data_IF_636675685648
#
_entry.id   IF_636675685648
#
_cell.length_a   1.000
_cell.length_b   1.000
_cell.length_c   1.000
_cell.angle_alpha   90.00
_cell.angle_beta   90.00
_cell.angle_gamma   90.00
#
_symmetry.space_group_name_H-M   'P 1'
#
loop_
_entity.id
_entity.type
_entity.pdbx_description
1 polymer ?
#
# COMPACT_ATOMS: atom_id res chain seq x y z
N UNK A 1 -10.20 8.87 -16.13
CA UNK A 1 -9.16 9.00 -15.06
C UNK A 1 -9.13 7.74 -14.02
N UNK A 2 -7.49 7.35 -14.31
CA UNK A 2 -7.23 6.19 -13.59
C UNK A 2 -7.22 6.80 -11.69
N UNK A 3 -7.80 6.00 -11.00
CA UNK A 3 -7.81 6.17 -9.90
C UNK A 3 -6.84 5.08 -8.77
N UNK A 4 -5.85 5.84 -8.19
CA UNK A 4 -4.83 4.46 -7.51
C UNK A 4 -5.66 4.77 -6.18
N UNK A 5 -5.80 3.34 -5.44
CA UNK A 5 -6.12 3.30 -4.19
C UNK A 5 -5.34 2.73 -3.33
N UNK A 6 -5.25 3.49 -1.73
CA UNK A 6 -4.49 3.14 -0.69
C UNK A 6 -5.30 2.91 0.48
N UNK A 7 -5.76 1.80 0.81
CA UNK A 7 -6.44 1.41 2.04
C UNK A 7 -4.69 1.04 2.97
N UNK A 8 -5.07 1.57 4.37
CA UNK A 8 -3.85 0.96 5.44
C UNK A 8 -4.50 1.37 6.53
N UNK A 9 -3.61 0.30 7.47
CA UNK A 9 -3.77 0.19 8.87
C UNK A 9 -2.76 0.53 9.54
N UNK A 10 -2.39 1.42 10.53
CA UNK A 10 -1.58 1.84 11.34
C UNK A 10 -1.99 1.43 12.75
N UNK A 11 -1.12 0.47 13.25
CA UNK A 11 -0.72 -0.02 14.83
C UNK A 11 0.19 0.58 15.51
N UNK A 12 -0.19 2.16 16.21
CA UNK A 12 0.69 2.70 17.39
C UNK A 12 1.28 1.69 18.42
N UNK A 13 2.24 0.72 18.82
CA UNK A 13 2.65 0.13 19.95
C UNK A 13 3.11 0.70 21.05
N UNK A 14 2.94 0.53 22.26
CA UNK A 14 3.45 1.24 23.72
C UNK A 14 4.27 2.50 23.92
N UNK A 15 3.25 3.40 24.30
CA UNK A 15 3.63 4.59 24.14
C UNK A 15 4.16 5.52 22.75
N UNK A 16 3.54 4.67 21.81
CA UNK A 16 3.63 5.48 20.30
C UNK A 16 5.43 5.47 20.00
N UNK A 17 6.16 4.95 20.54
CA UNK A 17 7.38 5.20 20.22
C UNK A 17 7.63 3.31 19.31
N UNK A 18 6.73 2.67 18.92
CA UNK A 18 6.96 1.46 17.81
C UNK A 18 5.50 1.91 16.88
N UNK A 19 5.67 1.52 16.11
CA UNK A 19 4.31 1.35 14.61
C UNK A 19 4.33 0.47 13.95
N UNK A 20 3.54 -0.37 14.02
CA UNK A 20 2.94 -1.76 12.84
C UNK A 20 2.44 -0.69 11.74
N UNK A 21 2.67 -0.71 10.02
CA UNK A 21 1.87 0.12 9.38
C UNK A 21 1.67 -1.28 8.15
N UNK A 22 0.30 -1.66 7.78
CA UNK A 22 0.22 -2.49 6.74
C UNK A 22 -0.21 -1.76 5.94
N UNK A 23 0.41 -1.39 4.81
CA UNK A 23 -0.64 -0.71 3.51
C UNK A 23 -1.00 -2.15 2.62
N UNK A 24 -2.52 -1.87 1.84
CA UNK A 24 -2.75 -2.27 0.37
C UNK A 24 -2.92 -1.26 -0.72
N UNK A 25 -2.29 -1.48 -1.70
CA UNK A 25 -1.68 -0.06 -2.46
C UNK A 25 -2.52 -0.71 -4.00
N UNK A 26 -3.33 -0.38 -4.57
CA UNK A 26 -3.62 -0.76 -6.18
C UNK A 26 -3.97 -0.03 -7.21
N UNK A 27 -2.84 0.16 -7.78
CA UNK A 27 -2.74 0.94 -9.27
C UNK A 27 -3.20 0.62 -10.15
N UNK A 28 -4.17 1.20 -11.05
CA UNK A 28 -5.14 1.02 -12.17
C UNK A 28 -4.01 1.12 -13.11
N UNK A 29 -3.42 0.46 -14.05
CA UNK A 29 -2.32 0.90 -14.66
C UNK A 29 -2.58 1.35 -16.24
N UNK A 30 -3.97 1.09 -16.47
CA UNK A 30 -4.90 1.07 -18.06
C UNK A 30 -4.07 0.57 -18.87
N UNK A 31 -4.24 0.85 -20.29
CA UNK A 31 -3.65 0.14 -21.22
C UNK A 31 -2.44 0.72 -21.63
N UNK A 32 -1.18 0.71 -20.20
CA UNK A 32 -0.42 0.91 -20.46
C UNK A 32 0.78 -0.26 -19.83
N UNK A 33 -0.13 -1.55 -19.30
CA UNK A 33 0.15 -2.81 -19.14
C UNK A 33 0.74 -3.44 -20.47
N UNK A 34 1.72 -4.26 -20.69
CA UNK A 34 1.94 -5.13 -21.48
C UNK A 34 1.18 -6.31 -21.42
N UNK A 35 0.20 -6.11 -21.97
CA UNK A 35 -0.80 -7.23 -22.28
C UNK A 35 -2.81 -7.26 -22.23
N UNK A 36 -3.45 -7.58 -23.01
CA UNK A 36 -4.57 -7.44 -23.76
C UNK A 36 -5.87 -7.60 -22.54
N UNK A 37 -5.40 -7.10 -21.28
CA UNK A 37 -6.13 -7.04 -19.87
C UNK A 37 -5.40 -6.03 -19.77
N UNK A 38 -6.27 -4.73 -19.30
CA UNK A 38 -6.36 -3.56 -18.39
C UNK A 38 -5.68 -3.76 -17.12
N UNK A 39 -4.10 -3.94 -16.81
CA UNK A 39 -3.25 -4.42 -15.83
C UNK A 39 -3.58 -3.66 -14.21
N UNK A 40 -4.43 -4.10 -13.47
CA UNK A 40 -4.14 -3.63 -11.94
C UNK A 40 -2.75 -4.26 -11.60
N UNK A 41 -2.09 -3.45 -10.86
CA UNK A 41 -1.01 -3.73 -9.79
C UNK A 41 -1.26 -3.52 -8.44
N UNK A 42 -1.40 -4.51 -7.76
CA UNK A 42 -1.82 -4.99 -6.77
C UNK A 42 -0.39 -5.06 -5.87
N UNK A 43 0.10 -3.87 -4.78
CA UNK A 43 1.34 -4.09 -3.72
C UNK A 43 0.89 -4.13 -2.56
N UNK A 44 1.43 -5.24 -1.76
CA UNK A 44 0.93 -5.13 -0.45
C UNK A 44 2.58 -4.91 0.72
N UNK A 45 2.28 -3.58 1.61
CA UNK A 45 3.08 -3.08 2.15
C UNK A 45 3.27 -3.40 3.57
N UNK A 46 3.96 -4.22 4.02
CA UNK A 46 4.47 -4.12 5.55
C UNK A 46 5.55 -3.30 6.07
N UNK A 47 5.32 -2.23 6.88
CA UNK A 47 6.20 -1.49 7.65
C UNK A 47 6.26 -1.57 9.39
N UNK A 48 7.47 -1.86 9.45
CA UNK A 48 7.91 -1.67 11.04
C UNK A 48 8.92 -0.19 11.42
N UNK A 49 8.68 0.83 12.83
CA UNK A 49 9.17 1.05 12.66
C UNK A 49 9.37 1.54 14.14
N UNK A 50 10.32 1.54 14.97
CA UNK A 50 11.20 1.83 16.29
C UNK A 50 11.53 3.26 16.29
N UNK A 51 11.23 4.16 17.50
CA UNK A 51 12.29 5.30 18.04
C UNK A 51 12.40 4.75 19.14
N UNK A 52 13.96 4.70 19.20
CA UNK A 52 14.59 4.48 20.55
C UNK A 52 15.17 5.67 21.30
#
# INVERSE_FOLDING_TARGET
>A
MEQDWLVGINHYLNGRHAKIQANFVRKNIGSRAPGFLGGSRSLFLLNWQTAF
#
